data_IF_967591948550
#
_entry.id   IF_967591948550
#
_cell.length_a   1.000
_cell.length_b   1.000
_cell.length_c   1.000
_cell.angle_alpha   90.00
_cell.angle_beta   90.00
_cell.angle_gamma   90.00
#
_symmetry.space_group_name_H-M   'P 1'
#
loop_
_entity.id
_entity.type
_entity.pdbx_description
1 polymer ?
#
# COMPACT_ATOMS: atom_id res chain seq x y z
N UNK A 1 -25.01 38.27 -22.33
CA UNK A 1 -23.74 38.17 -20.65
C UNK A 1 -24.33 37.03 -20.02
N UNK A 2 -23.79 35.45 -20.61
CA UNK A 2 -24.00 34.48 -19.22
C UNK A 2 -22.87 34.60 -18.24
N UNK A 3 -23.47 34.93 -17.08
CA UNK A 3 -22.34 34.78 -15.67
C UNK A 3 -21.65 32.88 -15.53
N UNK A 4 -20.49 33.11 -16.06
CA UNK A 4 -19.79 32.28 -15.77
C UNK A 4 -19.74 31.87 -14.51
N UNK A 5 -20.68 31.23 -13.75
CA UNK A 5 -20.24 30.79 -12.52
C UNK A 5 -19.15 29.35 -12.37
N UNK A 6 -17.97 30.10 -12.11
CA UNK A 6 -17.15 29.20 -12.08
C UNK A 6 -17.00 28.35 -10.90
N UNK A 7 -17.31 26.46 -10.95
CA UNK A 7 -17.25 26.12 -9.74
C UNK A 7 -16.11 26.33 -9.89
N UNK A 8 -15.51 26.60 -8.74
CA UNK A 8 -14.70 26.42 -7.75
C UNK A 8 -14.37 24.66 -7.99
N UNK A 9 -13.31 24.40 -8.68
CA UNK A 9 -12.75 22.71 -8.66
C UNK A 9 -12.09 22.94 -7.43
N UNK A 10 -13.07 22.82 -6.37
CA UNK A 10 -12.73 22.09 -4.51
C UNK A 10 -11.81 20.85 -5.21
N UNK A 11 -10.46 20.71 -5.29
CA UNK A 11 -9.31 19.83 -4.38
C UNK A 11 -10.12 18.24 -5.00
N UNK A 12 -10.03 18.36 -5.83
CA UNK A 12 -10.13 16.15 -6.01
C UNK A 12 -9.08 15.69 -5.72
N UNK A 13 -8.79 15.37 -4.50
CA UNK A 13 -7.68 14.82 -4.00
C UNK A 13 -8.00 14.08 -3.41
N UNK A 14 -6.85 12.81 -3.68
CA UNK A 14 -6.70 11.09 -3.28
C UNK A 14 -5.41 10.92 -2.53
N UNK A 15 -5.53 10.69 -1.76
CA UNK A 15 -5.13 8.87 -2.10
C UNK A 15 -4.37 8.16 -0.80
N UNK A 16 -4.70 6.85 -0.41
CA UNK A 16 -3.71 5.49 -0.28
C UNK A 16 -4.93 4.48 0.38
N UNK A 17 -5.31 3.60 0.89
CA UNK A 17 -5.35 2.74 1.37
C UNK A 17 -4.03 1.76 2.40
N UNK A 18 -4.45 1.66 3.30
CA UNK A 18 -3.65 0.18 3.74
C UNK A 18 -4.98 -0.59 3.65
N UNK A 19 -4.67 -1.52 2.82
CA UNK A 19 -5.30 -3.19 2.87
C UNK A 19 -4.77 -3.85 3.80
N UNK A 20 -5.11 -4.03 5.32
CA UNK A 20 -4.77 -4.94 6.08
C UNK A 20 -5.81 -6.42 6.17
N UNK A 21 -5.08 -7.34 5.23
CA UNK A 21 -5.48 -8.57 4.97
C UNK A 21 -5.17 -9.97 6.13
N UNK A 22 -6.54 -10.09 6.87
CA UNK A 22 -6.59 -11.17 7.38
C UNK A 22 -6.67 -12.56 6.42
N UNK A 23 -5.90 -13.47 6.88
CA UNK A 23 -6.17 -14.71 6.10
C UNK A 23 -6.81 -15.92 7.24
N UNK A 24 -7.68 -16.42 6.80
CA UNK A 24 -8.55 -17.45 7.28
C UNK A 24 -7.52 -18.42 7.97
N UNK A 25 -7.23 -18.82 9.58
CA UNK A 25 -5.99 -19.56 9.87
C UNK A 25 -7.03 -20.93 10.08
N UNK A 26 -7.92 -21.16 9.31
CA UNK A 26 -8.78 -22.60 9.79
C UNK A 26 -8.19 -23.17 8.23
N UNK A 27 -7.28 -22.89 7.41
CA UNK A 27 -6.97 -23.89 6.06
C UNK A 27 -5.80 -23.99 5.74
N UNK A 28 -4.74 -23.45 6.28
CA UNK A 28 -3.20 -24.22 5.63
C UNK A 28 -2.06 -23.41 6.94
N UNK A 29 -2.27 -25.19 7.67
CA UNK A 29 -0.86 -25.06 8.55
C UNK A 29 -0.12 -25.37 7.43
N UNK A 30 0.85 -24.93 6.63
CA UNK A 30 2.07 -24.97 5.81
C UNK A 30 2.56 -23.60 5.09
N UNK A 31 2.33 -22.56 5.78
CA UNK A 31 3.15 -21.10 4.95
C UNK A 31 4.33 -20.92 5.49
N UNK A 32 4.40 -21.06 7.14
CA UNK A 32 5.59 -20.82 8.06
C UNK A 32 6.70 -22.24 7.79
N UNK A 33 6.47 -23.64 6.98
CA UNK A 33 7.29 -24.36 6.91
C UNK A 33 7.69 -24.36 5.41
N UNK A 34 6.95 -23.89 4.40
CA UNK A 34 7.95 -24.02 3.15
C UNK A 34 8.75 -22.85 2.60
N UNK A 35 9.27 -22.00 3.74
CA UNK A 35 10.39 -20.90 3.40
C UNK A 35 11.37 -21.79 4.54
N UNK A 36 11.88 -22.97 4.29
CA UNK A 36 12.41 -23.59 5.87
C UNK A 36 13.21 -24.66 4.99
N UNK A 37 12.26 -25.25 3.74
CA UNK A 37 12.44 -26.26 3.06
C UNK A 37 12.74 -26.66 1.83
N UNK A 38 13.62 -25.10 1.36
CA UNK A 38 13.76 -25.77 -0.19
C UNK A 38 15.33 -26.07 -0.47
N UNK A 39 15.11 -27.51 -0.01
CA UNK A 39 16.69 -27.92 -0.17
C UNK A 39 16.42 -29.25 -1.35
N UNK A 40 16.87 -28.68 -2.02
CA UNK A 40 17.21 -30.09 -3.68
C UNK A 40 15.92 -30.36 -3.93
N UNK A 41 16.14 -29.97 -5.57
CA UNK A 41 15.56 -30.96 -6.22
C UNK A 41 14.02 -30.75 -7.23
N UNK A 42 14.14 -29.89 -8.98
CA UNK A 42 13.96 -30.34 -9.50
C UNK A 42 15.08 -30.05 -11.30
N UNK A 43 15.21 -30.30 -11.68
CA UNK A 43 15.94 -30.53 -13.04
C UNK A 43 15.35 -29.44 -13.92
N UNK A 44 15.68 -28.46 -13.92
CA UNK A 44 15.54 -28.11 -15.46
C UNK A 44 17.14 -26.96 -15.88
N UNK A 45 17.40 -28.25 -17.20
CA UNK A 45 18.48 -27.49 -17.66
C UNK A 45 18.23 -27.09 -18.70
N UNK A 46 19.05 -25.65 -18.46
CA UNK A 46 19.29 -24.69 -19.31
C UNK A 46 20.67 -24.38 -19.65
N UNK A 47 21.11 -24.91 -21.05
CA UNK A 47 22.00 -24.88 -21.84
C UNK A 47 22.77 -23.65 -21.97
N UNK A 48 23.61 -23.23 -20.90
CA UNK A 48 24.74 -21.90 -21.34
C UNK A 48 26.28 -22.25 -21.46
N UNK A 49 26.78 -22.37 -22.49
CA UNK A 49 27.71 -22.76 -23.15
C UNK A 49 29.17 -22.17 -22.55
N UNK A 50 29.48 -22.71 -21.54
CA UNK A 50 31.10 -22.05 -20.72
C UNK A 50 31.79 -22.06 -21.77
N UNK A 51 32.87 -20.83 -22.43
CA UNK A 51 34.18 -21.27 -22.87
C UNK A 51 35.18 -20.21 -22.03
N UNK A 52 35.90 -21.51 -21.13
CA UNK A 52 37.14 -21.17 -20.79
C UNK A 52 37.69 -19.94 -19.97
N UNK A 53 38.11 -20.06 -19.09
CA UNK A 53 39.16 -19.22 -17.95
C UNK A 53 39.53 -20.26 -17.00
N UNK A 54 40.85 -20.65 -17.10
CA UNK A 54 41.46 -21.87 -16.14
C UNK A 54 41.98 -21.52 -14.75
N UNK A 55 41.67 -22.69 -13.90
CA UNK A 55 42.51 -22.83 -12.55
C UNK A 55 43.59 -21.26 -12.17
N UNK A 56 42.94 -20.73 -10.88
CA UNK A 56 44.22 -20.30 -9.62
C UNK A 56 43.42 -20.56 -8.37
N UNK A 57 44.18 -21.85 -8.09
CA UNK A 57 43.64 -21.75 -6.38
C UNK A 57 45.04 -20.77 -5.54
N UNK A 58 44.34 -19.61 -4.70
CA UNK A 58 44.92 -19.19 -3.74
C UNK A 58 44.34 -19.41 -2.11
N UNK A 59 45.35 -19.70 -1.31
CA UNK A 59 45.13 -20.15 0.28
C UNK A 59 44.26 -18.62 0.90
N UNK A 60 43.61 -19.13 1.85
CA UNK A 60 42.98 -18.30 3.12
C UNK A 60 43.98 -17.85 4.17
N UNK A 61 44.32 -17.23 4.50
CA UNK A 61 45.09 -17.16 5.97
C UNK A 61 43.73 -16.16 6.59
N UNK A 62 43.49 -16.73 8.05
CA UNK A 62 42.68 -16.11 9.31
C UNK A 62 43.28 -15.10 9.57
N UNK A 63 42.73 -13.62 10.11
CA UNK A 63 41.64 -13.27 11.45
C UNK A 63 42.00 -11.36 10.67
N UNK A 64 40.68 -10.96 11.39
CA UNK A 64 40.59 -9.74 11.41
C UNK A 64 39.12 -9.03 11.75
N UNK A 65 38.78 -9.21 13.07
CA UNK A 65 37.47 -8.50 13.26
C UNK A 65 36.19 -8.49 12.74
N UNK A 66 34.84 -8.99 13.43
CA UNK A 66 33.77 -8.96 12.85
C UNK A 66 33.15 -7.95 12.48
N UNK A 67 31.70 -8.46 11.67
CA UNK A 67 30.74 -8.22 12.03
C UNK A 67 30.18 -9.27 11.33
N UNK A 68 28.77 -10.12 11.82
CA UNK A 68 28.37 -10.84 11.33
C UNK A 68 27.66 -10.53 10.35
N UNK A 69 26.56 -11.80 9.70
CA UNK A 69 25.67 -11.71 8.67
C UNK A 69 24.14 -11.12 8.96
N UNK A 70 24.19 -10.39 10.69
CA UNK A 70 23.33 -9.73 10.76
C UNK A 70 23.85 -8.14 11.21
N UNK A 71 25.07 -7.67 11.06
CA UNK A 71 25.07 -6.48 11.18
C UNK A 71 25.08 -5.94 9.66
N UNK A 72 25.33 -6.27 8.75
CA UNK A 72 25.33 -6.65 7.35
C UNK A 72 23.58 -5.66 6.97
N UNK A 73 23.11 -6.55 7.55
CA UNK A 73 21.45 -6.40 7.93
C UNK A 73 20.83 -5.30 8.49
N UNK A 74 21.55 -4.83 9.32
CA UNK A 74 21.41 -3.67 9.99
C UNK A 74 21.92 -2.44 8.89
N UNK A 75 22.83 -2.48 8.39
CA UNK A 75 23.19 -1.89 7.85
C UNK A 75 22.37 -1.31 6.21
N UNK A 76 21.85 -2.25 5.92
CA UNK A 76 20.62 -2.09 4.76
C UNK A 76 19.68 -1.17 4.96
N UNK A 77 19.32 -1.09 6.92
CA UNK A 77 18.21 -0.23 7.28
C UNK A 77 18.56 1.63 7.39
N UNK A 78 19.60 1.47 7.05
CA UNK A 78 20.43 3.53 7.33
C UNK A 78 20.02 3.83 5.98
N UNK A 79 19.10 4.27 6.13
CA UNK A 79 18.66 5.21 4.59
C UNK A 79 17.57 5.26 4.24
N UNK A 80 16.18 4.49 4.96
CA UNK A 80 15.12 3.99 4.24
C UNK A 80 13.86 4.79 5.14
N UNK A 81 13.44 6.00 4.87
CA UNK A 81 12.54 6.72 5.78
C UNK A 81 11.27 6.43 5.09
N UNK A 82 10.82 5.03 5.49
CA UNK A 82 9.42 4.44 4.34
C UNK A 82 8.07 4.65 4.88
N UNK A 83 7.14 4.75 4.55
CA UNK A 83 5.72 5.37 5.16
C UNK A 83 4.54 4.53 4.28
N UNK A 84 3.60 5.05 4.27
CA UNK A 84 1.48 5.30 3.61
C UNK A 84 0.86 5.76 4.27
N UNK A 85 0.12 6.39 3.46
CA UNK A 85 -0.66 8.15 3.28
C UNK A 85 0.71 8.96 2.83
N UNK A 86 0.38 9.59 1.54
CA UNK A 86 1.56 10.85 1.48
C UNK A 86 1.52 12.21 1.98
N UNK A 87 1.86 12.75 1.94
CA UNK A 87 2.21 13.95 2.73
C UNK A 87 1.30 15.24 1.83
N UNK A 88 1.58 14.92 0.60
CA UNK A 88 0.59 15.77 -0.10
C UNK A 88 -0.61 15.86 -0.12
N UNK A 89 -1.31 14.79 0.45
CA UNK A 89 -2.94 14.51 0.30
C UNK A 89 -3.11 14.76 1.65
N UNK A 90 -2.47 14.70 2.54
CA UNK A 90 -2.46 14.85 4.15
C UNK A 90 -2.33 16.18 4.74
N UNK A 91 -1.22 17.05 4.13
CA UNK A 91 -0.78 18.03 5.08
C UNK A 91 -0.29 19.25 3.54
N UNK A 92 -0.29 18.85 2.56
CA UNK A 92 -0.42 19.68 0.76
C UNK A 92 -1.41 20.56 0.59
N UNK A 93 -1.17 21.41 -0.68
CA UNK A 93 -1.74 22.11 -1.17
C UNK A 93 -3.22 21.61 -1.70
N UNK A 94 -3.45 19.81 -1.80
CA UNK A 94 -4.21 19.46 -2.30
C UNK A 94 -4.51 18.24 -0.90
N UNK A 95 -4.22 18.46 -0.22
CA UNK A 95 -4.50 17.63 1.16
C UNK A 95 -6.00 17.38 1.11
N UNK A 96 -6.83 16.40 1.46
CA UNK A 96 -8.45 15.75 1.96
C UNK A 96 -8.35 16.30 3.16
N UNK A 97 -9.53 16.97 3.48
CA UNK A 97 -9.88 18.17 4.62
C UNK A 97 -9.95 17.36 5.73
N UNK A 98 -10.30 15.66 5.86
CA UNK A 98 -10.49 15.30 6.78
C UNK A 98 -9.32 14.27 7.21
N UNK A 99 -8.65 14.25 6.51
CA UNK A 99 -7.52 13.54 6.31
C UNK A 99 -6.34 13.31 7.21
N UNK A 100 -6.23 14.11 7.43
CA UNK A 100 -5.37 15.04 9.14
C UNK A 100 -5.96 14.31 9.83
N UNK A 101 -7.07 14.12 10.62
CA UNK A 101 -8.16 13.83 11.97
C UNK A 101 -7.83 11.74 11.79
N UNK A 102 -7.75 11.49 10.60
CA UNK A 102 -7.88 9.80 10.73
C UNK A 102 -6.46 9.13 10.93
N UNK A 103 -5.40 10.22 10.49
CA UNK A 103 -4.10 9.59 10.74
C UNK A 103 -3.61 8.71 11.99
N UNK A 104 -4.21 9.06 13.14
CA UNK A 104 -4.24 7.81 14.94
C UNK A 104 -4.98 7.04 14.46
N UNK A 105 -6.13 6.47 13.85
CA UNK A 105 -6.99 6.25 13.51
C UNK A 105 -5.94 4.63 12.72
N UNK A 106 -5.77 5.36 11.65
CA UNK A 106 -4.55 4.42 10.69
C UNK A 106 -3.45 4.34 11.51
N UNK A 107 -2.60 4.97 12.04
CA UNK A 107 -1.92 4.38 12.83
C UNK A 107 -2.06 3.42 13.78
N UNK A 108 -3.21 2.81 14.38
CA UNK A 108 -3.47 2.30 15.66
C UNK A 108 -4.13 1.24 15.08
N UNK A 109 -4.57 1.37 13.52
CA UNK A 109 -5.39 0.06 12.60
C UNK A 109 -4.18 -0.59 12.38
N UNK A 110 -2.99 -0.47 11.91
CA UNK A 110 -1.60 -0.74 11.65
C UNK A 110 -1.26 -1.58 12.92
N UNK A 111 -0.75 -0.79 14.04
CA UNK A 111 -0.35 -1.73 15.01
C UNK A 111 -1.13 -2.91 15.13
N UNK A 112 -2.38 -2.78 15.10
CA UNK A 112 -3.35 -4.28 15.36
C UNK A 112 -3.27 -4.77 14.50
N UNK A 113 -3.27 -4.89 13.41
CA UNK A 113 -2.97 -5.56 12.15
C UNK A 113 -1.40 -6.16 12.50
N UNK A 114 -0.72 -5.67 12.81
CA UNK A 114 0.53 -6.21 12.93
C UNK A 114 0.69 -6.89 14.00
N UNK A 115 0.19 -6.58 15.46
CA UNK A 115 -0.30 -7.52 16.61
C UNK A 115 -1.00 -8.88 16.30
N UNK A 116 -1.41 -9.27 15.30
CA UNK A 116 -2.53 -9.95 14.55
C UNK A 116 -1.96 -10.68 13.44
N UNK A 117 -0.66 -10.83 12.93
CA UNK A 117 0.07 -11.41 11.95
C UNK A 117 -0.62 -11.05 10.49
N UNK A 118 -1.17 -9.56 10.41
CA UNK A 118 -2.30 -9.12 9.17
C UNK A 118 -0.55 -8.69 8.24
N UNK A 119 -1.22 -9.64 6.34
CA UNK A 119 -0.40 -9.14 5.85
C UNK A 119 -0.37 -7.57 5.91
N UNK A 120 0.60 -6.62 6.01
CA UNK A 120 0.07 -5.24 5.38
C UNK A 120 0.63 -4.67 4.03
N UNK A 121 -0.06 -4.47 3.23
CA UNK A 121 -0.30 -3.30 1.94
C UNK A 121 -0.23 -2.32 1.67
N UNK A 122 1.11 -1.50 1.56
CA UNK A 122 1.11 0.02 1.74
C UNK A 122 0.51 0.22 0.04
N UNK A 123 -0.59 0.76 -0.38
CA UNK A 123 -0.63 1.33 -1.57
C UNK A 123 -0.13 2.57 -2.17
N UNK A 124 0.47 2.97 -2.37
CA UNK A 124 0.72 4.78 -2.91
C UNK A 124 1.05 4.48 -4.08
N UNK A 125 0.83 6.22 -4.31
CA UNK A 125 1.26 6.72 -5.83
C UNK A 125 3.06 7.20 -6.08
N UNK A 126 4.23 6.71 -6.95
CA UNK A 126 4.97 7.62 -7.27
C UNK A 126 5.12 7.69 -8.73
N UNK A 127 3.96 8.98 -9.36
CA UNK A 127 3.70 9.53 -10.38
C UNK A 127 5.02 9.52 -11.14
N UNK A 128 4.78 8.99 -12.45
CA UNK A 128 5.71 9.95 -13.03
C UNK A 128 6.22 11.84 -13.12
N UNK A 129 7.19 12.17 -13.36
CA UNK A 129 7.36 13.53 -12.30
C UNK A 129 6.66 14.70 -14.09
N UNK A 130 6.53 13.53 -15.45
CA UNK A 130 5.97 14.30 -16.56
C UNK A 130 4.72 14.33 -15.94
N UNK A 131 3.67 13.48 -15.48
CA UNK A 131 2.30 13.17 -15.84
C UNK A 131 2.30 12.05 -16.67
N UNK A 132 3.14 11.46 -17.07
CA UNK A 132 2.32 10.74 -18.41
C UNK A 132 1.69 9.26 -17.26
N UNK A 133 1.80 8.98 -16.49
CA UNK A 133 1.21 7.59 -15.90
C UNK A 133 -0.43 8.45 -15.33
N UNK A 134 -0.34 9.57 -14.71
CA UNK A 134 -1.52 10.11 -13.89
C UNK A 134 -2.95 10.49 -14.77
N UNK A 135 -4.28 10.35 -14.13
CA UNK A 135 -5.18 10.56 -14.85
C UNK A 135 -5.70 11.57 -15.35
N UNK A 136 -5.81 11.61 -16.70
CA UNK A 136 -6.24 12.70 -17.50
C UNK A 136 -6.61 14.37 -17.21
N UNK A 137 -7.51 14.41 -16.05
CA UNK A 137 -7.85 15.24 -15.29
C UNK A 137 -7.01 15.94 -14.44
N UNK A 138 -5.50 14.95 -14.22
CA UNK A 138 -4.46 15.33 -13.15
C UNK A 138 -3.59 16.12 -13.97
N UNK A 139 -3.08 15.62 -15.62
CA UNK A 139 -2.13 16.14 -15.84
C UNK A 139 -1.76 17.87 -16.16
N UNK A 140 -2.54 18.40 -15.88
CA UNK A 140 -2.24 20.25 -15.35
C UNK A 140 -1.93 20.33 -14.63
N UNK A 141 -1.35 19.37 -13.69
CA UNK A 141 -0.79 19.73 -12.00
C UNK A 141 1.24 19.05 -12.46
N UNK A 142 0.79 18.66 -13.27
CA UNK A 142 2.51 18.15 -13.99
C UNK A 142 3.39 19.45 -15.12
N UNK A 143 2.92 20.57 -15.29
CA UNK A 143 3.64 21.39 -16.28
C UNK A 143 4.82 21.86 -15.86
N UNK A 144 5.41 21.89 -16.90
CA UNK A 144 7.08 22.53 -16.69
C UNK A 144 7.55 23.10 -15.61
N UNK A 145 8.39 22.97 -15.05
CA UNK A 145 8.95 23.91 -13.60
C UNK A 145 7.97 23.27 -12.58
N UNK A 146 7.14 22.37 -12.33
CA UNK A 146 6.22 22.42 -11.10
C UNK A 146 6.18 20.96 -10.87
N UNK A 147 6.72 20.50 -9.61
CA UNK A 147 6.74 19.22 -8.90
C UNK A 147 4.97 18.83 -8.72
N UNK A 148 4.88 17.97 -9.69
CA UNK A 148 3.34 17.17 -8.98
C UNK A 148 3.25 16.53 -8.52
N UNK A 149 1.92 16.13 -7.17
CA UNK A 149 1.26 15.16 -6.92
C UNK A 149 2.10 14.27 -6.50
N UNK A 150 2.90 13.52 -5.56
CA UNK A 150 3.02 12.59 -5.20
C UNK A 150 4.26 11.98 -6.70
N UNK A 151 5.05 13.16 -6.94
CA UNK A 151 5.64 12.31 -8.01
C UNK A 151 7.15 11.75 -7.23
N UNK A 152 7.35 10.60 -8.34
CA UNK A 152 8.16 9.85 -7.64
C UNK A 152 9.83 10.67 -7.01
N UNK A 153 9.73 10.35 -5.55
CA UNK A 153 11.38 10.84 -5.28
C UNK A 153 11.08 12.21 -4.72
N UNK A 154 9.80 12.87 -4.74
CA UNK A 154 9.30 13.90 -4.28
C UNK A 154 9.28 13.72 -2.78
N UNK A 155 9.35 15.36 -1.85
CA UNK A 155 8.93 14.94 -0.39
C UNK A 155 7.21 14.49 0.00
N UNK A 156 6.55 15.40 -1.33
CA UNK A 156 5.10 14.78 -1.42
C UNK A 156 4.35 13.39 -1.75
N UNK A 157 5.64 12.79 -2.35
CA UNK A 157 5.58 11.00 -2.61
C UNK A 157 5.96 10.28 -0.88
N UNK A 158 6.35 10.88 -0.40
CA UNK A 158 6.81 9.90 1.56
C UNK A 158 5.60 10.53 2.12
N UNK A 159 5.84 9.82 3.13
CA UNK A 159 4.33 10.01 3.81
C UNK A 159 4.56 10.90 5.07
N UNK A 160 3.43 11.75 5.86
CA UNK A 160 3.18 12.27 7.40
C UNK A 160 3.76 10.74 8.03
N UNK A 161 4.26 11.62 8.98
CA UNK A 161 5.30 10.93 10.28
C UNK A 161 4.23 9.87 11.19
N UNK A 162 4.71 9.12 11.46
CA UNK A 162 3.95 8.11 12.46
C UNK A 162 3.14 6.56 11.40
N UNK A 163 3.39 6.43 10.08
CA UNK A 163 3.04 5.50 9.64
C UNK A 163 4.51 5.10 8.93
N UNK A 164 4.63 3.92 9.13
CA UNK A 164 6.11 3.55 8.41
C UNK A 164 6.11 2.22 7.96
N UNK A 165 6.92 1.73 6.94
CA UNK A 165 6.79 0.42 6.27
C UNK A 165 7.65 -0.27 7.04
N UNK A 166 6.92 -0.92 7.85
CA UNK A 166 8.05 -1.94 8.93
C UNK A 166 7.94 -3.45 7.46
N UNK A 167 9.27 -4.15 8.81
CA UNK A 167 9.54 -5.24 7.94
C UNK A 167 8.22 -6.34 7.67
N UNK A 168 8.35 -6.93 6.22
CA UNK A 168 7.29 -7.74 6.23
C UNK A 168 5.95 -7.42 5.31
N UNK A 169 6.10 -5.78 6.19
CA UNK A 169 4.94 -5.11 4.79
C UNK A 169 5.53 -4.95 3.18
N UNK A 170 4.57 -5.26 2.82
CA UNK A 170 4.60 -5.08 1.05
C UNK A 170 4.09 -3.51 0.33
N UNK A 171 5.29 -3.02 -0.30
CA UNK A 171 4.71 -1.74 -1.14
C UNK A 171 4.27 -1.51 -2.60
N UNK A 172 3.00 -1.59 -2.12
CA UNK A 172 2.40 -1.62 -3.66
C UNK A 172 2.28 -0.31 -4.44
N UNK A 173 2.64 -0.01 -5.48
CA UNK A 173 2.71 1.20 -6.79
C UNK A 173 1.39 1.43 -7.40
N UNK A 174 0.67 1.79 -7.52
CA UNK A 174 -0.62 1.76 -8.23
C UNK A 174 -0.61 3.54 -9.01
N UNK A 175 -1.28 3.84 -10.10
CA UNK A 175 -1.26 4.72 -11.10
C UNK A 175 -2.67 5.37 -11.59
N UNK A 176 -3.69 4.62 -10.68
CA UNK A 176 -4.99 4.94 -10.70
C UNK A 176 -5.79 4.68 -9.37
N UNK A 177 -7.15 4.88 -9.56
CA UNK A 177 -7.60 4.96 -7.97
C UNK A 177 -7.66 3.67 -7.53
N UNK A 178 -8.50 2.75 -8.28
CA UNK A 178 -7.90 1.32 -7.58
C UNK A 178 -6.49 0.72 -7.41
N UNK A 179 -6.55 -0.03 -5.99
CA UNK A 179 -5.50 -1.02 -6.13
C UNK A 179 -5.10 -1.97 -7.23
N UNK A 180 -6.05 -2.52 -7.22
CA UNK A 180 -6.52 -3.47 -8.48
C UNK A 180 -6.20 -3.25 -10.18
N UNK A 181 -6.33 -2.21 -10.54
CA UNK A 181 -6.19 -1.73 -12.19
C UNK A 181 -4.81 -1.29 -11.95
N UNK A 182 -4.37 -2.46 -13.60
CA UNK A 182 -3.38 -2.24 -13.97
C UNK A 182 -2.10 -2.54 -13.02
N UNK A 183 -1.98 -3.47 -12.03
CA UNK A 183 -0.95 -3.59 -10.95
C UNK A 183 -1.20 -5.46 -10.59
N UNK A 184 -0.16 -6.04 -9.67
CA UNK A 184 -0.19 -7.13 -9.46
C UNK A 184 -0.89 -7.83 -8.06
N UNK A 185 -1.46 -6.84 -7.59
CA UNK A 185 -1.92 -6.44 -5.88
C UNK A 185 -2.97 -8.15 -6.14
N UNK A 186 -3.80 -8.50 -6.69
CA UNK A 186 -4.70 -9.28 -6.66
C UNK A 186 -3.86 -10.80 -6.95
N UNK A 187 -2.35 -10.99 -7.94
CA UNK A 187 -2.28 -12.12 -7.66
C UNK A 187 -1.01 -12.34 -6.94
N UNK A 188 -0.75 -11.27 -6.09
CA UNK A 188 0.50 -11.15 -4.52
C UNK A 188 -1.08 -11.75 -3.68
N UNK A 189 -2.34 -11.25 -3.43
CA UNK A 189 -3.10 -11.85 -2.26
C UNK A 189 -3.36 -13.10 -2.89
N UNK A 190 -3.84 -13.68 -3.46
CA UNK A 190 -3.57 -14.79 -4.33
C UNK A 190 -2.67 -15.87 -3.58
N UNK A 191 -1.66 -15.55 -4.41
CA UNK A 191 -0.14 -16.46 -3.67
C UNK A 191 0.23 -16.56 -2.39
N UNK A 192 -0.51 -15.52 -1.47
CA UNK A 192 -0.49 -15.80 -0.24
C UNK A 192 -1.88 -16.04 0.44
N UNK A 193 -2.69 -16.89 -0.60
CA UNK A 193 -3.95 -17.47 0.10
C UNK A 193 -4.96 -16.59 1.08
N UNK A 194 -4.71 -15.23 0.57
CA UNK A 194 -5.21 -14.19 0.95
C UNK A 194 -6.87 -13.91 0.65
N UNK A 195 -7.97 -14.04 1.12
CA UNK A 195 -9.49 -13.79 0.41
C UNK A 195 -10.13 -12.60 1.27
N UNK A 196 -9.99 -12.01 2.40
CA UNK A 196 -10.67 -10.87 3.36
C UNK A 196 -9.95 -10.02 3.48
N UNK A 197 -10.39 -8.63 3.30
CA UNK A 197 -9.91 -7.30 2.95
C UNK A 197 -10.25 -6.53 4.32
N UNK A 198 -9.45 -5.69 5.32
CA UNK A 198 -9.90 -4.37 5.75
C UNK A 198 -9.19 -2.86 4.90
N UNK A 199 -9.89 -2.45 4.92
CA UNK A 199 -9.53 -1.21 3.89
C UNK A 199 -9.87 0.16 4.40
N UNK A 200 -8.40 1.28 4.65
CA UNK A 200 -8.33 2.11 5.54
C UNK A 200 -7.45 3.70 4.80
N UNK A 201 -8.23 4.33 5.14
CA UNK A 201 -7.14 5.35 4.28
C UNK A 201 -7.70 6.56 3.68
N UNK A 202 -7.27 7.36 2.62
CA UNK A 202 -7.77 8.61 1.98
C UNK A 202 -7.82 8.54 0.21
N UNK A 203 -8.60 8.79 -0.54
CA UNK A 203 -9.94 9.29 -0.10
C UNK A 203 -11.19 8.04 -0.18
N UNK A 204 -12.29 8.32 0.32
CA UNK A 204 -13.59 7.58 0.26
C UNK A 204 -14.42 7.75 -1.17
N UNK A 205 -14.67 9.08 -1.92
CA UNK A 205 -15.31 8.46 -3.06
C UNK A 205 -14.69 7.93 -4.31
N UNK A 206 -13.23 7.78 -4.16
CA UNK A 206 -12.02 7.49 -4.78
C UNK A 206 -11.41 6.28 -4.94
N UNK A 207 -10.38 6.88 -4.35
CA UNK A 207 -9.31 5.44 -3.88
C UNK A 207 -10.09 4.43 -3.11
N UNK A 208 -10.55 4.87 -2.22
CA UNK A 208 -11.36 4.16 -1.28
C UNK A 208 -12.35 2.67 -2.01
N UNK A 209 -13.26 3.78 -2.42
CA UNK A 209 -14.29 2.87 -3.30
C UNK A 209 -14.16 2.16 -4.52
N UNK A 210 -13.32 2.86 -5.34
CA UNK A 210 -12.82 2.25 -6.44
C UNK A 210 -11.99 0.70 -5.82
N UNK A 211 -11.26 0.60 -4.76
CA UNK A 211 -10.14 -0.43 -4.43
C UNK A 211 -11.48 -1.60 -3.80
N UNK A 212 -12.67 -0.97 -3.12
CA UNK A 212 -13.64 -2.10 -2.31
C UNK A 212 -14.21 -2.41 -3.21
N UNK A 213 -15.31 -1.58 -4.36
CA UNK A 213 -15.65 -2.20 -5.69
C UNK A 213 -15.07 -3.33 -6.58
N UNK A 214 -13.93 -3.30 -6.83
CA UNK A 214 -12.87 -4.18 -7.69
C UNK A 214 -12.39 -5.24 -6.48
N UNK A 215 -12.73 -4.98 -5.35
CA UNK A 215 -12.07 -6.11 -4.34
C UNK A 215 -13.51 -7.08 -4.37
N UNK A 216 -14.86 -6.46 -3.83
CA UNK A 216 -15.84 -7.15 -4.18
C UNK A 216 -16.64 -7.80 -5.59
N UNK A 217 -16.17 -6.84 -6.91
CA UNK A 217 -15.85 -7.96 -8.25
C UNK A 217 -14.94 -9.43 -8.20
N UNK A 218 -13.97 -9.08 -7.17
CA UNK A 218 -12.69 -10.48 -7.49
C UNK A 218 -13.11 -11.25 -6.13
N UNK A 219 -14.21 -11.49 -5.64
CA UNK A 219 -14.93 -12.28 -4.73
C UNK A 219 -13.72 -12.41 -3.25
N UNK A 220 -13.47 -11.03 -3.05
CA UNK A 220 -13.16 -11.19 -1.35
C UNK A 220 -14.56 -11.35 -0.42
N UNK A 221 -14.19 -11.63 0.32
CA UNK A 221 -15.26 -11.64 1.23
C UNK A 221 -14.41 -12.20 3.05
N UNK A 222 -14.93 -11.47 3.81
CA UNK A 222 -15.20 -10.24 3.79
C UNK A 222 -14.26 -9.12 3.36
N UNK A 223 -14.90 -8.26 2.41
CA UNK A 223 -14.12 -6.40 2.36
C UNK A 223 -14.90 -5.83 3.72
N UNK A 224 -13.84 -5.12 4.12
CA UNK A 224 -14.20 -4.11 5.49
C UNK A 224 -13.73 -3.08 5.63
N UNK A 225 -13.87 -1.85 5.69
CA UNK A 225 -13.87 -0.55 5.63
C UNK A 225 -13.78 0.32 6.94
N UNK A 226 -12.83 0.34 7.69
CA UNK A 226 -12.56 1.34 8.62
C UNK A 226 -12.90 2.63 9.23
N UNK A 227 -14.24 2.90 9.24
CA UNK A 227 -14.69 4.36 8.85
C UNK A 227 -14.34 5.23 9.00
N UNK A 228 -13.68 5.54 10.56
CA UNK A 228 -13.30 6.16 11.18
C UNK A 228 -11.79 6.31 10.87
N UNK A 229 -10.98 5.46 10.21
CA UNK A 229 -10.08 4.87 9.50
C UNK A 229 -9.73 5.86 8.10
N UNK A 230 -10.97 6.22 7.57
CA UNK A 230 -10.93 6.91 6.50
C UNK A 230 -12.01 8.03 6.42
N UNK A 231 -11.27 8.78 5.35
CA UNK A 231 -11.58 10.25 5.51
C UNK A 231 -12.20 10.88 3.65
N UNK A 232 -12.94 11.48 3.54
CA UNK A 232 -13.15 12.35 2.13
C UNK A 232 -13.29 13.96 2.34
N UNK A 233 -13.21 14.68 1.17
CA UNK A 233 -13.01 16.67 1.77
C UNK A 233 -14.15 16.88 1.88
N UNK A 234 -15.11 16.32 2.49
CA UNK A 234 -16.61 16.46 3.76
C UNK A 234 -17.23 15.12 4.49
N UNK A 235 -18.13 15.80 5.83
CA UNK A 235 -18.58 14.18 6.53
C UNK A 235 -20.23 13.58 4.85
N UNK A 236 -20.31 14.66 4.60
CA UNK A 236 -21.30 14.17 3.71
C UNK A 236 -20.96 13.17 2.12
N UNK A 237 -20.31 13.60 1.79
CA UNK A 237 -19.17 12.59 0.81
C UNK A 237 -18.78 11.60 1.58
N UNK A 238 -18.47 11.49 2.45
CA UNK A 238 -17.86 9.99 2.85
C UNK A 238 -18.98 9.12 3.82
N UNK A 239 -19.91 10.17 4.34
CA UNK A 239 -21.42 9.01 4.58
C UNK A 239 -21.59 8.44 3.71
N UNK A 240 -22.21 9.33 2.46
CA UNK A 240 -22.87 8.43 0.89
C UNK A 240 -22.07 7.58 0.27
N UNK A 241 -20.43 7.89 0.31
CA UNK A 241 -19.77 6.25 -0.21
C UNK A 241 -20.04 4.97 1.32
N UNK A 242 -19.59 5.45 2.28
CA UNK A 242 -19.90 4.59 3.50
C UNK A 242 -21.31 3.97 3.15
N UNK A 243 -22.27 4.13 2.67
CA UNK A 243 -23.72 3.92 2.67
C UNK A 243 -24.09 3.06 1.69
N UNK A 244 -22.95 3.90 0.16
CA UNK A 244 -23.40 2.62 -1.16
C UNK A 244 -22.13 1.18 -0.78
N UNK A 245 -21.03 1.94 0.03
CA UNK A 245 -20.19 0.20 -0.08
C UNK A 245 -21.28 -0.47 0.98
N UNK A 246 -21.69 -0.44 1.92
CA UNK A 246 -22.54 -0.88 3.05
C UNK A 246 -23.55 -1.86 2.27
N UNK A 247 -24.27 -1.20 1.19
CA UNK A 247 -25.29 -1.84 -0.02
C UNK A 247 -24.65 -2.81 -0.51
N UNK A 248 -23.67 -3.19 -0.88
CA UNK A 248 -22.97 -3.87 -1.43
C UNK A 248 -22.50 -5.08 -0.63
N UNK A 249 -22.55 -5.15 0.52
CA UNK A 249 -22.41 -6.20 1.40
C UNK A 249 -20.94 -6.13 2.14
N UNK A 250 -20.26 -4.90 2.22
CA UNK A 250 -19.33 -4.51 3.09
C UNK A 250 -19.16 -4.14 3.87
N UNK A 251 -18.81 -4.39 5.28
CA UNK A 251 -18.75 -4.41 6.71
C UNK A 251 -17.82 -2.41 6.79
N UNK A 252 -18.42 -2.06 7.67
CA UNK A 252 -18.17 -0.55 8.13
C UNK A 252 -18.12 -0.11 10.14
N UNK A 253 -17.16 -1.37 10.02
CA UNK A 253 -16.79 -0.88 11.59
C UNK A 253 -16.20 0.48 12.09
N UNK A 254 -16.35 0.95 13.06
CA UNK A 254 -15.34 2.14 13.50
C UNK A 254 -14.00 0.92 13.82
N UNK A 255 -12.94 1.75 14.05
CA UNK A 255 -11.49 1.05 14.34
C UNK A 255 -11.81 0.45 15.66
N UNK A 256 -12.53 0.96 17.09
CA UNK A 256 -12.99 0.21 18.30
C UNK A 256 -13.87 -1.15 17.59
N UNK A 257 -14.96 -1.34 17.01
CA UNK A 257 -15.19 -2.08 16.70
C UNK A 257 -14.78 -3.46 16.10
N UNK A 258 -13.81 -2.56 14.83
CA UNK A 258 -12.98 -3.83 14.42
C UNK A 258 -11.93 -4.51 15.15
N UNK A 259 -11.55 -3.44 16.02
CA UNK A 259 -10.38 -4.27 16.90
C UNK A 259 -11.21 -4.92 18.26
N UNK A 260 -12.11 -5.02 18.99
CA UNK A 260 -12.77 -5.47 19.57
C UNK A 260 -13.60 -7.23 19.07
N UNK A 261 -13.66 -7.36 17.57
CA UNK A 261 -13.79 -8.05 17.15
C UNK A 261 -12.45 -9.28 17.35
N UNK A 262 -13.17 -10.65 17.95
CA UNK A 262 -12.09 -11.44 18.18
C UNK A 262 -12.06 -12.53 16.92
N UNK A 263 -11.14 -12.59 16.50
CA UNK A 263 -10.34 -13.46 15.23
C UNK A 263 -10.74 -14.70 15.74
#
# INVERSE_FOLDING_TARGET
MCGSDSIRSDSLVDQIHIAIFESNSDKHCGYKDRIRSMSTHSNYHVHFKWSNLKDTTISNPKSGLGLGPVEALEMAAQGWNGTALLKDFIEGPIAVKGGKEIVPNVIKAVQVARQRGILIVWVVRENDPLGRDVELFRRHYYAQGQVGPASKGSPGAELVEGLVIGEGDYKLVKTRFSAFFATHLHSLLQGAGINNLVITGVQTPNCVRQTVFDAVALDYQPVTVIVDATAAATPEIHLANVFDMKNIGVATPTLQEWTDFKA
#
